data_IF_600838207314
#
_entry.id   IF_600838207314
#
_cell.length_a   1.000
_cell.length_b   1.000
_cell.length_c   1.000
_cell.angle_alpha   90.00
_cell.angle_beta   90.00
_cell.angle_gamma   90.00
#
_symmetry.space_group_name_H-M   'P 1'
#
loop_
_entity.id
_entity.type
_entity.pdbx_description
1 polymer ?
#
# COMPACT_ATOMS: atom_id res chain seq x y z
N UNK A 1 9.98 14.34 14.04
CA UNK A 1 9.18 14.85 13.11
C UNK A 1 9.08 12.71 12.46
N UNK A 2 7.76 12.07 11.89
CA UNK A 2 7.82 11.43 11.22
C UNK A 2 7.60 11.33 10.11
N UNK A 3 8.74 10.25 8.92
CA UNK A 3 8.97 10.45 7.84
C UNK A 3 7.84 8.83 7.61
N UNK A 4 7.62 9.06 6.69
CA UNK A 4 6.67 7.90 5.94
C UNK A 4 7.49 7.42 4.35
N UNK A 5 7.87 6.02 4.02
CA UNK A 5 8.89 6.09 3.06
C UNK A 5 7.24 5.19 2.03
N UNK A 6 6.92 6.47 1.18
CA UNK A 6 5.71 6.15 0.52
C UNK A 6 5.82 5.61 -1.15
N UNK A 7 5.28 4.65 -1.96
CA UNK A 7 6.10 4.40 -3.03
C UNK A 7 5.23 5.11 -3.79
N UNK A 8 6.36 5.52 -4.74
CA UNK A 8 5.92 6.77 -6.35
C UNK A 8 6.30 6.15 -7.36
N UNK A 9 5.37 6.79 -8.31
CA UNK A 9 5.51 6.49 -9.58
C UNK A 9 6.19 8.20 -9.84
N UNK A 10 6.33 7.97 -11.59
CA UNK A 10 6.42 9.60 -12.29
C UNK A 10 6.01 10.21 -11.05
N UNK A 11 6.64 11.93 -11.09
CA UNK A 11 6.14 12.91 -10.86
C UNK A 11 5.45 13.03 -9.85
N UNK A 12 6.05 12.02 -8.60
CA UNK A 12 5.20 11.85 -7.38
C UNK A 12 4.25 11.33 -6.97
N UNK A 13 3.71 10.08 -8.04
CA UNK A 13 2.05 10.23 -7.94
C UNK A 13 2.40 8.29 -7.00
N UNK A 14 1.63 8.64 -6.24
CA UNK A 14 1.32 8.01 -4.84
C UNK A 14 -0.04 6.71 -4.94
N UNK A 15 0.39 5.32 -5.53
CA UNK A 15 -0.75 4.99 -5.65
C UNK A 15 -1.03 3.15 -4.79
N UNK A 16 0.55 2.91 -3.52
CA UNK A 16 -0.17 1.94 -3.11
C UNK A 16 -0.90 2.38 -1.86
N UNK A 17 -1.92 1.03 -1.98
CA UNK A 17 -2.75 0.76 -1.18
C UNK A 17 -2.61 0.81 0.28
N UNK A 18 -1.27 -0.34 0.83
CA UNK A 18 -1.01 -0.23 2.08
C UNK A 18 -0.93 1.44 2.36
N UNK A 19 0.10 2.40 1.47
CA UNK A 19 0.58 3.50 2.07
C UNK A 19 -0.36 4.40 2.13
N UNK A 20 -1.30 4.53 1.28
CA UNK A 20 -2.57 5.40 1.33
C UNK A 20 -3.49 5.08 3.06
N UNK A 21 -3.55 3.57 3.53
CA UNK A 21 -3.98 3.46 5.00
C UNK A 21 -3.25 4.02 5.43
N UNK A 22 -2.29 3.86 5.40
CA UNK A 22 -0.64 4.57 7.04
C UNK A 22 -1.24 5.72 6.39
N UNK A 23 -0.79 6.99 5.73
CA UNK A 23 -1.61 8.14 5.24
C UNK A 23 -3.04 8.84 6.15
N UNK A 24 -3.88 7.97 5.89
CA UNK A 24 -5.38 7.65 6.00
C UNK A 24 -5.18 8.01 7.66
N UNK A 25 -4.14 7.16 8.00
CA UNK A 25 -4.24 7.04 10.10
C UNK A 25 -3.39 8.11 10.84
N UNK A 26 -2.23 8.37 9.54
CA UNK A 26 -1.48 10.15 10.21
C UNK A 26 -2.45 10.99 9.97
N UNK A 27 -3.30 11.37 9.32
CA UNK A 27 -3.92 12.58 8.90
C UNK A 27 -5.26 12.19 10.03
N UNK A 28 -5.85 10.95 9.88
CA UNK A 28 -7.11 10.96 11.00
C UNK A 28 -6.32 11.23 13.10
N UNK A 29 -5.06 10.87 12.77
CA UNK A 29 -4.20 11.66 14.24
C UNK A 29 -3.85 12.70 14.13
N UNK A 30 -4.16 13.08 13.17
CA UNK A 30 -3.47 14.75 13.23
C UNK A 30 -2.20 14.53 13.11
N UNK A 31 -1.47 13.82 13.05
CA UNK A 31 0.24 13.48 13.30
C UNK A 31 0.84 14.31 12.17
N UNK A 32 1.92 15.53 12.29
CA UNK A 32 2.34 16.03 11.16
C UNK A 32 3.52 14.83 11.00
N UNK A 33 3.32 14.72 9.64
CA UNK A 33 4.68 13.80 8.72
C UNK A 33 5.34 14.29 7.31
N UNK A 34 6.19 14.00 7.18
CA UNK A 34 7.11 14.16 5.54
C UNK A 34 6.74 13.10 4.70
N UNK A 35 6.45 12.48 3.94
CA UNK A 35 6.79 11.75 2.51
C UNK A 35 7.54 11.36 2.33
N UNK A 36 8.42 10.08 2.16
CA UNK A 36 9.70 10.21 1.33
C UNK A 36 9.83 9.41 -0.06
N UNK A 37 9.69 9.65 -1.15
CA UNK A 37 9.60 8.64 -2.70
C UNK A 37 10.20 7.54 -2.62
N UNK A 38 9.72 6.33 -2.47
CA UNK A 38 10.59 4.88 -3.10
C UNK A 38 10.23 4.74 -3.99
N UNK A 39 10.79 4.45 -4.86
CA UNK A 39 10.57 3.79 -6.41
C UNK A 39 10.68 1.98 -6.43
N UNK A 40 10.34 1.25 -7.02
CA UNK A 40 10.16 0.00 -6.94
C UNK A 40 11.61 -0.33 -6.60
N UNK A 41 12.50 -0.17 -7.89
CA UNK A 41 14.06 -0.53 -8.03
C UNK A 41 14.74 0.35 -6.67
N UNK A 42 14.37 1.28 -5.86
CA UNK A 42 14.67 2.16 -4.57
C UNK A 42 15.39 1.40 -3.33
N UNK A 43 15.59 0.16 -3.48
CA UNK A 43 15.62 -0.72 -2.21
C UNK A 43 16.53 -0.40 -1.18
N UNK A 44 17.55 0.45 -1.51
CA UNK A 44 18.37 0.57 -1.06
C UNK A 44 17.89 2.30 0.21
N UNK A 45 17.09 2.94 -0.58
CA UNK A 45 16.32 3.81 0.21
C UNK A 45 15.67 3.33 1.84
N UNK A 46 15.44 2.62 1.79
CA UNK A 46 14.71 1.67 2.53
C UNK A 46 15.68 0.63 3.39
N UNK A 47 16.89 0.01 2.85
CA UNK A 47 17.87 -0.72 3.32
C UNK A 47 17.82 -0.53 4.89
N UNK A 48 18.11 0.28 5.40
CA UNK A 48 18.09 0.59 7.38
C UNK A 48 17.00 -0.16 7.19
N UNK A 49 16.08 -0.47 7.54
CA UNK A 49 14.88 -1.27 8.15
C UNK A 49 14.37 -2.74 7.64
N UNK A 50 15.98 -3.19 6.74
CA UNK A 50 15.66 -4.68 6.07
C UNK A 50 14.70 -4.81 5.41
N UNK A 51 13.73 -4.27 5.22
CA UNK A 51 12.54 -4.46 4.26
C UNK A 51 12.94 -4.28 2.80
N UNK A 52 12.08 -5.00 1.97
CA UNK A 52 12.30 -4.51 0.14
C UNK A 52 10.58 -3.71 0.23
N UNK A 53 9.73 -4.25 0.83
CA UNK A 53 8.54 -2.82 1.25
C UNK A 53 8.46 -2.00 1.39
N UNK A 54 7.25 -1.46 1.09
CA UNK A 54 6.33 0.52 1.79
C UNK A 54 5.24 -0.03 1.87
N UNK A 55 4.19 0.23 3.18
CA UNK A 55 5.14 1.56 4.02
C UNK A 55 6.31 1.43 5.23
N UNK A 56 7.20 2.11 5.18
CA UNK A 56 8.17 2.04 6.71
C UNK A 56 7.90 3.96 7.44
N UNK A 57 7.46 3.75 8.22
CA UNK A 57 7.62 4.84 9.39
C UNK A 57 8.75 4.84 10.38
N UNK A 58 9.99 5.66 9.81
CA UNK A 58 10.48 6.27 10.87
C UNK A 58 10.39 7.34 11.77
N UNK A 59 10.92 7.43 13.00
CA UNK A 59 10.82 8.57 14.06
C UNK A 59 11.86 8.53 14.40
N UNK A 60 11.80 9.02 16.02
CA UNK A 60 12.86 9.58 16.72
C UNK A 60 13.64 8.14 17.07
N UNK A 61 12.84 7.02 17.29
CA UNK A 61 13.76 6.33 18.29
C UNK A 61 13.94 4.83 17.24
N UNK A 62 13.55 5.07 16.21
CA UNK A 62 13.86 3.61 15.19
C UNK A 62 12.39 4.08 14.21
N UNK A 63 12.68 2.95 13.53
CA UNK A 63 11.13 2.27 12.48
C UNK A 63 10.14 1.59 12.47
N UNK A 64 8.84 1.62 12.09
CA UNK A 64 8.39 0.31 12.10
C UNK A 64 7.36 0.34 10.69
N UNK A 65 7.54 -0.93 10.27
CA UNK A 65 7.33 -1.55 8.80
C UNK A 65 5.99 -2.40 8.87
N UNK A 66 5.45 -2.64 7.78
CA UNK A 66 3.95 -3.21 7.94
C UNK A 66 2.89 -2.27 8.35
N UNK A 67 2.24 -2.42 7.23
CA UNK A 67 0.59 -1.48 7.10
C UNK A 67 0.16 -1.80 8.44
N UNK A 68 -0.11 -3.08 8.66
CA UNK A 68 -1.15 -3.10 9.82
C UNK A 68 0.02 -2.87 11.11
N UNK A 69 1.02 -3.19 11.48
CA UNK A 69 1.65 -2.97 12.41
C UNK A 69 2.48 -1.62 12.56
N UNK A 70 2.27 -0.43 11.62
CA UNK A 70 2.41 0.88 11.73
C UNK A 70 1.15 1.17 12.69
N UNK A 71 -0.10 0.59 12.13
CA UNK A 71 -1.69 1.29 12.55
C UNK A 71 -2.04 0.59 13.73
N UNK A 72 -0.86 -0.18 14.07
CA UNK A 72 -1.12 -0.70 15.76
C UNK A 72 -0.34 0.13 16.31
N UNK A 73 0.79 0.33 16.27
CA UNK A 73 1.96 1.07 16.51
C UNK A 73 1.13 2.59 17.14
N UNK A 74 0.83 2.98 16.29
CA UNK A 74 0.37 4.17 16.28
C UNK A 74 -1.07 5.21 16.84
N UNK A 75 -2.07 3.70 16.95
CA UNK A 75 -2.76 3.83 18.20
C UNK A 75 -2.19 3.63 19.41
N UNK A 76 -1.19 2.65 19.44
CA UNK A 76 -0.62 2.60 20.69
C UNK A 76 0.52 3.94 21.73
N UNK A 77 1.20 4.47 20.59
CA UNK A 77 1.78 5.92 20.65
C UNK A 77 1.40 7.13 20.90
N UNK A 78 0.19 7.65 19.59
CA UNK A 78 -0.64 8.17 19.67
C UNK A 78 -1.84 8.20 20.38
N UNK A 79 -2.68 8.79 21.70
CA UNK A 79 -3.87 8.49 22.24
C UNK A 79 -5.35 9.70 22.18
N UNK A 80 -4.44 10.44 21.21
CA UNK A 80 -5.78 11.18 20.85
C UNK A 80 -6.02 10.42 19.56
N UNK A 81 -7.37 10.68 19.26
CA UNK A 81 -7.95 10.14 17.94
C UNK A 81 -7.79 8.85 17.35
N UNK A 82 -8.41 7.89 18.74
CA UNK A 82 -8.10 6.58 18.63
C UNK A 82 -8.52 5.80 17.55
N UNK A 83 -7.81 5.08 16.83
CA UNK A 83 -8.20 4.20 15.04
C UNK A 83 -9.05 3.21 15.54
N UNK A 84 -8.85 2.58 17.31
CA UNK A 84 -9.49 1.54 17.84
C UNK A 84 -10.47 1.96 18.49
N UNK A 85 -12.11 2.12 19.07
CA UNK A 85 -12.67 2.64 20.28
C UNK A 85 -12.01 0.96 21.59
N UNK A 86 -11.96 0.07 20.92
CA UNK A 86 -12.14 -1.17 22.10
C UNK A 86 -11.33 -2.46 21.09
N UNK A 87 -11.20 -3.58 21.91
CA UNK A 87 -10.48 -4.47 21.31
C UNK A 87 -11.53 -5.37 20.09
N UNK A 88 -12.50 -5.41 20.44
CA UNK A 88 -13.50 -6.21 19.44
C UNK A 88 -13.25 -5.06 18.04
N UNK A 89 -13.46 -3.46 18.11
CA UNK A 89 -13.30 -2.70 16.90
C UNK A 89 -12.51 -3.32 16.27
N UNK A 90 -10.72 -3.34 16.98
CA UNK A 90 -9.46 -3.72 16.48
C UNK A 90 -9.36 -5.02 15.82
N UNK A 91 -10.02 -6.01 16.29
CA UNK A 91 -10.14 -7.61 15.43
C UNK A 91 -11.30 -7.05 14.84
N UNK A 92 -12.43 -6.71 14.51
CA UNK A 92 -12.92 -6.62 13.25
C UNK A 92 -12.35 -5.91 12.17
N UNK A 93 -11.53 -4.13 12.86
CA UNK A 93 -10.82 -3.72 11.39
C UNK A 93 -9.44 -4.76 11.03
N UNK A 94 -8.89 -6.13 11.84
CA UNK A 94 -8.49 -6.89 11.26
C UNK A 94 -8.48 -7.45 10.39
N UNK A 95 -9.83 -8.24 10.69
CA UNK A 95 -10.74 -8.94 9.88
C UNK A 95 -11.35 -7.82 8.51
N UNK A 96 -11.29 -6.81 8.39
CA UNK A 96 -11.89 -6.00 7.38
C UNK A 96 -10.22 -6.06 6.24
N UNK A 97 -9.13 -5.31 7.35
CA UNK A 97 -7.87 -5.54 6.55
C UNK A 97 -7.48 -6.62 5.82
N UNK A 98 -7.51 -8.05 6.61
CA UNK A 98 -7.54 -9.21 5.97
C UNK A 98 -8.21 -8.81 4.77
N UNK A 99 -9.42 -9.01 4.76
CA UNK A 99 -10.78 -9.24 3.78
C UNK A 99 -10.33 -8.46 2.63
N UNK A 100 -10.28 -6.96 2.39
CA UNK A 100 -9.77 -6.18 1.76
C UNK A 100 -8.30 -6.70 0.95
N UNK A 101 -7.20 -6.53 1.48
CA UNK A 101 -6.34 -7.27 0.74
C UNK A 101 -6.54 -8.45 0.63
N UNK A 102 -6.93 -9.45 0.61
CA UNK A 102 -7.29 -10.89 0.22
C UNK A 102 -8.25 -10.84 -1.48
N UNK A 103 -9.14 -10.29 -0.76
CA UNK A 103 -10.30 -10.40 -1.77
C UNK A 103 -10.03 -9.07 -2.47
N UNK A 104 -10.67 -7.83 -2.03
CA UNK A 104 -11.29 -6.75 -3.12
C UNK A 104 -9.65 -6.51 -3.72
N UNK A 105 -8.50 -6.44 -3.37
CA UNK A 105 -7.26 -5.97 -4.26
C UNK A 105 -6.56 -6.75 -5.12
N UNK A 106 -6.88 -8.29 -5.04
CA UNK A 106 -6.69 -8.82 -6.16
C UNK A 106 -7.59 -8.81 -7.43
N UNK A 107 -8.85 -8.54 -6.95
CA UNK A 107 -9.98 -7.78 -8.59
C UNK A 107 -9.40 -6.89 -9.15
N UNK A 108 -9.33 -5.57 -7.92
CA UNK A 108 -8.35 -4.41 -8.42
C UNK A 108 -7.37 -4.45 -9.22
N UNK A 109 -6.43 -5.41 -8.68
CA UNK A 109 -5.28 -5.64 -9.57
C UNK A 109 -5.64 -6.13 -11.02
N UNK A 110 -6.46 -6.92 -11.10
CA UNK A 110 -6.78 -7.42 -12.28
C UNK A 110 -7.32 -6.01 -13.41
N UNK A 111 -7.95 -5.35 -12.78
CA UNK A 111 -8.79 -3.67 -13.37
C UNK A 111 -7.08 -3.32 -13.74
N UNK A 112 -6.68 -2.80 -12.81
CA UNK A 112 -5.61 -1.19 -13.23
C UNK A 112 -4.16 -1.99 -13.50
N UNK A 113 -3.86 -3.20 -13.18
CA UNK A 113 -2.20 -3.96 -13.63
C UNK A 113 -1.30 -2.97 -14.61
N UNK A 114 -2.58 -3.82 -15.71
CA UNK A 114 -1.72 -3.09 -17.37
C UNK A 114 -1.47 -1.58 -17.29
N UNK A 115 -2.14 -0.66 -16.60
CA UNK A 115 -2.02 0.63 -16.69
C UNK A 115 -0.60 1.16 -15.35
N UNK A 116 -0.46 0.43 -14.57
CA UNK A 116 0.94 0.52 -13.39
C UNK A 116 1.63 1.30 -14.12
N UNK A 117 2.44 0.62 -15.35
CA UNK A 117 3.79 0.74 -16.22
C UNK A 117 3.52 2.26 -16.40
N UNK A 118 2.43 2.61 -17.20
CA UNK A 118 2.14 4.52 -17.63
C UNK A 118 2.46 5.22 -16.88
N UNK A 119 2.20 5.06 -15.28
CA UNK A 119 2.87 5.83 -14.40
C UNK A 119 4.43 5.99 -13.84
N UNK A 120 4.54 4.92 -14.00
CA UNK A 120 6.53 4.48 -13.95
C UNK A 120 7.39 5.06 -14.69
N UNK A 121 8.62 4.79 -14.81
CA UNK A 121 10.05 5.50 -15.24
C UNK A 121 11.05 4.76 -15.16
N UNK A 122 12.01 5.07 -16.06
CA UNK A 122 13.23 4.22 -15.94
C UNK A 122 12.78 2.41 -15.77
N UNK A 123 14.17 2.18 -15.16
CA UNK A 123 13.89 0.99 -15.08
C UNK A 123 12.59 -0.15 -13.75
N UNK A 124 12.44 1.28 -13.24
CA UNK A 124 10.55 0.18 -12.65
C UNK A 124 9.67 0.22 -13.67
N UNK A 125 9.49 0.08 -14.89
CA UNK A 125 8.74 -0.19 -16.03
C UNK A 125 8.72 -1.97 -16.02
N UNK A 126 10.57 -2.07 -16.33
CA UNK A 126 10.58 -3.17 -16.84
C UNK A 126 10.48 -4.26 -15.25
N UNK A 127 10.77 -3.74 -14.43
CA UNK A 127 10.82 -4.47 -13.16
C UNK A 127 9.49 -5.07 -12.83
N UNK A 128 8.67 -4.05 -12.77
CA UNK A 128 7.23 -4.17 -12.68
C UNK A 128 7.05 -5.12 -13.88
N UNK A 129 6.79 -5.17 -15.02
CA UNK A 129 6.27 -5.82 -15.63
C UNK A 129 7.13 -7.20 -15.36
N UNK A 130 8.25 -7.54 -15.48
CA UNK A 130 8.69 -8.76 -14.77
C UNK A 130 8.39 -9.68 -13.99
N UNK A 131 7.87 -8.78 -12.45
CA UNK A 131 7.84 -9.36 -11.31
C UNK A 131 6.02 -9.81 -11.11
N UNK A 132 5.17 -9.02 -11.98
CA UNK A 132 4.09 -9.14 -12.05
C UNK A 132 3.61 -9.98 -13.04
N UNK A 133 4.13 -10.00 -13.88
CA UNK A 133 4.26 -11.33 -14.90
C UNK A 133 4.72 -13.02 -14.80
N UNK A 134 5.94 -12.96 -13.80
CA UNK A 134 6.62 -14.01 -13.31
C UNK A 134 5.40 -14.40 -11.85
N UNK A 135 4.65 -13.50 -10.87
CA UNK A 135 3.47 -13.63 -10.33
C UNK A 135 2.27 -14.19 -10.48
N UNK A 136 1.95 -13.88 -11.75
CA UNK A 136 0.67 -14.10 -12.39
C UNK A 136 0.88 -15.37 -13.28
N UNK A 137 1.73 -15.73 -13.29
CA UNK A 137 2.24 -16.96 -14.50
C UNK A 137 1.78 -16.61 -16.33
N UNK A 138 2.05 -15.05 -16.71
CA UNK A 138 1.92 -14.88 -17.84
C UNK A 138 1.91 -13.72 -17.93
N UNK A 139 1.68 -13.05 -19.07
CA UNK A 139 1.36 -11.54 -19.36
C UNK A 139 0.55 -10.85 -18.74
N UNK A 140 0.74 -9.56 -18.27
CA UNK A 140 -0.01 -8.70 -17.43
C UNK A 140 -1.19 -8.13 -18.12
N UNK A 141 -0.98 -7.88 -19.60
CA UNK A 141 -2.05 -7.70 -20.74
C UNK A 141 -3.38 -8.43 -20.94
N UNK A 142 -3.22 -10.08 -20.35
CA UNK A 142 -4.00 -10.61 -20.40
C UNK A 142 -5.26 -10.30 -19.72
N UNK A 143 -5.62 -9.43 -18.54
CA UNK A 143 -6.76 -8.58 -18.17
C UNK A 143 -7.32 -7.99 -18.86
N UNK A 144 -6.48 -7.10 -19.98
CA UNK A 144 -7.58 -5.95 -20.76
C UNK A 144 -8.96 -6.47 -21.25
N UNK A 145 -8.59 -8.18 -22.18
CA UNK A 145 -9.62 -8.78 -22.40
C UNK A 145 -11.20 -8.47 -21.42
N UNK A 146 -10.83 -8.50 -20.00
CA UNK A 146 -12.08 -9.05 -19.29
C UNK A 146 -12.21 -7.64 -18.12
N UNK A 147 -11.72 -6.66 -18.55
CA UNK A 147 -11.34 -5.39 -17.40
C UNK A 147 -13.28 -4.89 -16.97
N UNK A 148 -13.96 -4.79 -17.97
CA UNK A 148 -15.36 -4.60 -17.78
C UNK A 148 -16.30 -5.61 -16.65
N UNK A 149 -15.42 -7.34 -16.80
CA UNK A 149 -15.41 -8.43 -15.82
C UNK A 149 -15.06 -8.28 -14.81
N UNK A 150 -14.45 -7.68 -14.36
CA UNK A 150 -13.77 -7.31 -13.31
C UNK A 150 -14.27 -5.84 -12.58
N UNK A 151 -14.60 -5.24 -13.16
CA UNK A 151 -15.60 -4.23 -12.45
C UNK A 151 -16.47 -4.15 -11.95
N UNK A 152 -17.61 -5.28 -12.69
CA UNK A 152 -18.43 -5.62 -12.34
C UNK A 152 -18.37 -6.85 -10.92
N UNK A 153 -17.42 -7.12 -10.78
CA UNK A 153 -16.90 -8.35 -9.70
C UNK A 153 -16.81 -7.72 -8.44
N UNK A 154 -15.76 -6.28 -8.82
CA UNK A 154 -15.30 -5.57 -7.95
C UNK A 154 -16.93 -4.62 -7.12
N UNK A 155 -17.54 -4.45 -7.93
CA UNK A 155 -18.75 -3.48 -7.55
C UNK A 155 -19.55 -4.66 -7.02
N UNK A 156 -19.93 -5.66 -7.26
CA UNK A 156 -20.40 -6.65 -6.08
C UNK A 156 -20.27 -7.28 -4.79
N UNK A 157 -18.32 -6.62 -4.52
CA UNK A 157 -18.32 -7.12 -3.57
C UNK A 157 -18.39 -5.92 -2.53
N UNK A 158 -18.66 -4.74 -3.01
CA UNK A 158 -18.40 -3.31 -2.25
C UNK A 158 -20.03 -2.64 -1.82
N UNK A 159 -20.88 -3.63 -2.74
CA UNK A 159 -22.35 -3.00 -2.72
C UNK A 159 -23.25 -4.34 -1.85
#
# INVERSE_FOLDING_TARGET
MIKLYDLSGKNDLRFSPPCWTVKLCLLHKNIKFETVPVRFSEKDKIAFSGQILVPIIEHEKGFVNDSWEIIKWLDENYLENKLFINETSKNFSYFLYLWTSRQLLPVLFKIIAHEIPNVLEGEDINYYIKTREDRINGPITKFKLNISEFINEFNKMIN
#
